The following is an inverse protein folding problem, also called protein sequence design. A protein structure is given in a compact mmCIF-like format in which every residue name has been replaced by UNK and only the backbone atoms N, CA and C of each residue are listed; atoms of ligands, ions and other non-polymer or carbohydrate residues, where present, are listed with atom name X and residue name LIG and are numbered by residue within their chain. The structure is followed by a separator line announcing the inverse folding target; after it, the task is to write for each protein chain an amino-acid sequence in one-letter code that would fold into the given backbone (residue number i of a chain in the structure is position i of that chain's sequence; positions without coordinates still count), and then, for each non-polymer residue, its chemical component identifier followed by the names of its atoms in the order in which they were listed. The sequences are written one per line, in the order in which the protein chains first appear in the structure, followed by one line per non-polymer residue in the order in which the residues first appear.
data_IF_856604903431
#
_entry.id   IF_856604903431
#
_cell.length_a   1.000
_cell.length_b   1.000
_cell.length_c   1.000
_cell.angle_alpha   90.00
_cell.angle_beta   90.00
_cell.angle_gamma   90.00
#
_symmetry.space_group_name_H-M   'P 1'
#
loop_
_entity.id
_entity.type
_entity.pdbx_description
1 polymer ?
#
# COMPACT_ATOMS: atom_id res chain seq x y z
N UNK A 1 24.01 11.53 17.04
CA UNK A 1 22.75 11.31 16.26
C UNK A 1 22.75 12.26 15.64
N UNK A 2 22.25 11.49 13.92
CA UNK A 2 21.98 12.32 13.10
C UNK A 2 20.97 13.32 13.33
N UNK A 3 20.95 14.58 12.46
CA UNK A 3 20.51 15.70 12.97
C UNK A 3 19.08 15.46 12.03
N UNK A 4 18.50 14.51 11.38
CA UNK A 4 17.73 14.34 10.54
C UNK A 4 17.02 13.02 10.23
N UNK A 5 15.70 13.14 9.95
CA UNK A 5 14.90 11.75 9.53
C UNK A 5 13.93 12.16 8.46
N UNK A 6 14.58 11.74 7.51
CA UNK A 6 13.73 12.14 5.68
C UNK A 6 12.79 10.62 5.50
N UNK A 7 12.56 9.71 6.37
CA UNK A 7 11.70 8.47 6.09
C UNK A 7 10.84 8.38 6.78
N UNK A 8 9.61 8.80 7.27
CA UNK A 8 8.81 8.21 8.59
C UNK A 8 7.58 8.87 8.04
N UNK A 9 6.62 7.48 8.75
CA UNK A 9 5.10 7.69 8.48
C UNK A 9 4.26 7.78 9.22
N UNK A 10 2.71 8.48 9.06
CA UNK A 10 2.16 8.85 10.05
C UNK A 10 0.83 7.88 10.10
N UNK A 11 -0.19 7.86 10.43
CA UNK A 11 -1.50 7.35 10.66
C UNK A 11 -2.00 7.50 9.02
N UNK A 12 -2.06 8.48 8.33
CA UNK A 12 -2.29 8.78 7.07
C UNK A 12 -2.06 8.11 5.78
N UNK A 13 -1.01 6.82 6.30
CA UNK A 13 -0.54 5.92 5.01
C UNK A 13 -1.05 4.51 5.61
N UNK A 14 -1.61 4.24 6.77
CA UNK A 14 -2.40 2.93 7.02
C UNK A 14 -1.40 2.07 7.80
N UNK A 15 0.11 2.61 7.74
CA UNK A 15 1.33 1.53 8.12
C UNK A 15 2.32 2.34 9.20
N UNK A 16 1.80 3.20 9.15
CA UNK A 16 2.14 4.48 10.49
C UNK A 16 1.39 4.21 11.62
N UNK A 17 1.87 4.63 12.79
CA UNK A 17 0.92 4.29 13.74
C UNK A 17 0.55 5.56 14.29
N UNK A 18 1.78 6.61 14.43
CA UNK A 18 1.95 7.99 14.80
C UNK A 18 0.79 9.03 13.90
N UNK A 19 0.30 10.49 15.09
CA UNK A 19 -0.45 11.73 14.43
C UNK A 19 1.29 12.38 14.04
N UNK A 20 0.89 13.64 12.91
CA UNK A 20 1.70 14.43 12.55
C UNK A 20 2.59 14.89 13.56
N UNK A 21 1.27 14.97 14.70
CA UNK A 21 1.73 15.90 16.33
C UNK A 21 2.68 14.89 17.00
N UNK A 22 2.52 13.84 17.12
CA UNK A 22 3.58 12.82 18.13
C UNK A 22 4.46 12.35 17.31
N UNK A 23 4.86 12.64 15.79
CA UNK A 23 5.88 12.61 15.27
C UNK A 23 6.87 13.61 15.74
N UNK A 24 6.26 15.32 15.36
CA UNK A 24 6.90 16.43 15.86
C UNK A 24 7.13 16.32 17.59
N UNK A 25 6.81 15.68 18.32
CA UNK A 25 7.19 15.55 19.55
C UNK A 25 8.05 14.94 19.65
N UNK A 26 8.35 13.61 19.08
CA UNK A 26 9.34 12.49 19.22
C UNK A 26 10.80 13.12 18.72
N UNK A 27 10.34 14.05 17.37
CA UNK A 27 11.65 14.16 16.85
C UNK A 27 12.23 14.89 17.20
N UNK A 28 11.36 15.90 18.34
CA UNK A 28 11.76 17.22 19.10
C UNK A 28 12.67 16.87 20.14
N UNK A 29 12.00 15.85 20.65
CA UNK A 29 12.86 15.12 21.69
C UNK A 29 13.96 14.17 21.69
N UNK A 30 14.24 13.86 20.55
CA UNK A 30 14.81 12.95 19.90
C UNK A 30 16.89 14.12 19.22
N UNK A 31 16.37 15.72 19.09
CA UNK A 31 17.03 16.65 18.83
C UNK A 31 16.97 16.69 17.62
N UNK A 32 15.97 16.05 16.34
CA UNK A 32 15.91 16.36 15.20
C UNK A 32 15.96 17.95 14.96
N UNK A 33 16.24 17.94 13.91
CA UNK A 33 16.63 19.82 13.51
C UNK A 33 15.67 19.57 11.66
N UNK A 34 16.09 18.71 11.02
CA UNK A 34 15.52 18.27 9.59
C UNK A 34 14.49 16.97 9.52
N UNK A 35 13.06 17.35 9.19
CA UNK A 35 12.33 15.68 9.00
C UNK A 35 11.56 15.87 7.99
N UNK A 36 11.31 14.75 6.98
CA UNK A 36 10.02 14.69 6.26
C UNK A 36 9.03 13.87 6.35
N UNK A 37 8.02 14.10 6.05
CA UNK A 37 6.83 13.26 6.49
C UNK A 37 6.61 12.61 4.69
N UNK A 38 6.80 11.14 4.80
CA UNK A 38 6.82 10.58 3.45
C UNK A 38 5.45 9.16 3.17
N UNK A 39 4.90 9.95 3.76
CA UNK A 39 3.20 8.85 3.52
C UNK A 39 3.60 7.72 2.53
N UNK A 40 2.99 6.46 2.39
CA UNK A 40 2.55 6.10 1.05
C UNK A 40 1.52 6.80 0.25
N UNK A 41 1.63 6.81 -0.68
CA UNK A 41 0.56 7.65 -1.91
C UNK A 41 0.12 8.74 -1.10
N UNK A 42 0.46 9.54 0.01
CA UNK A 42 -0.30 10.14 0.59
C UNK A 42 0.04 11.76 0.99
N UNK A 43 0.13 12.89 0.68
CA UNK A 43 -0.05 14.30 0.94
C UNK A 43 -0.44 14.75 2.16
N UNK A 44 -1.41 14.26 2.90
CA UNK A 44 -2.80 14.35 3.66
C UNK A 44 -1.84 14.87 4.86
N UNK A 45 -0.98 14.58 5.64
CA UNK A 45 -0.22 15.06 6.92
C UNK A 45 0.98 15.62 6.43
N UNK A 46 0.80 16.30 5.40
CA UNK A 46 2.43 16.91 5.09
C UNK A 46 2.04 19.05 5.64
N UNK A 47 1.12 18.82 5.20
CA UNK A 47 0.78 20.71 5.87
C UNK A 47 0.57 20.55 7.55
N UNK A 48 -0.05 19.85 7.88
CA UNK A 48 -0.29 19.79 9.52
C UNK A 48 1.38 19.36 9.74
N UNK A 49 2.45 18.72 9.85
CA UNK A 49 3.07 18.54 10.03
C UNK A 49 4.30 19.56 9.94
N UNK A 50 3.99 20.37 8.74
CA UNK A 50 5.17 21.15 8.84
C UNK A 50 4.57 22.73 9.36
N UNK A 51 3.23 22.68 9.96
CA UNK A 51 3.09 23.52 10.75
C UNK A 51 3.66 23.57 12.24
N UNK A 52 2.80 22.27 12.67
CA UNK A 52 3.82 21.57 14.08
C UNK A 52 5.27 21.94 13.82
N UNK A 53 6.03 21.62 12.91
CA UNK A 53 7.64 21.63 12.67
C UNK A 53 7.92 23.40 13.21
N UNK A 54 7.46 24.40 12.39
CA UNK A 54 7.76 25.45 12.56
C UNK A 54 7.28 25.40 14.35
N UNK A 55 6.23 25.67 14.54
CA UNK A 55 6.57 25.96 16.74
C UNK A 55 7.52 25.09 17.27
N UNK A 56 8.41 23.97 17.15
CA UNK A 56 9.35 23.26 17.49
C UNK A 56 10.90 23.88 16.92
N UNK A 57 10.51 24.70 15.42
CA UNK A 57 11.90 25.23 15.30
C UNK A 57 12.42 24.12 14.32
N UNK A 58 12.01 22.59 14.08
CA UNK A 58 11.97 21.55 13.12
C UNK A 58 11.60 21.86 11.83
N UNK A 59 12.76 22.38 10.97
CA UNK A 59 12.80 21.64 9.61
C UNK A 59 11.86 20.15 9.21
N UNK A 60 10.70 20.95 8.36
CA UNK A 60 9.92 20.02 7.83
C UNK A 60 10.62 19.97 6.42
N UNK A 61 10.50 18.81 5.37
CA UNK A 61 10.66 19.14 4.52
C UNK A 61 9.12 18.38 3.43
N UNK A 62 8.68 18.69 2.62
CA UNK A 62 7.38 18.12 2.54
C UNK A 62 7.91 16.73 1.27
N UNK A 63 7.31 15.62 1.80
CA UNK A 63 7.74 14.59 1.30
C UNK A 63 6.69 13.53 1.04
N UNK A 64 6.89 11.93 -0.12
CA UNK A 64 5.79 11.64 -0.12
C UNK A 64 6.86 10.15 -0.56
N UNK A 65 6.10 8.46 -0.28
CA UNK A 65 6.79 7.28 -0.56
C UNK A 65 5.40 6.77 -2.20
N UNK A 66 5.99 7.26 -3.02
CA UNK A 66 5.14 6.70 -3.65
C UNK A 66 5.89 5.15 -3.91
N UNK A 67 4.02 4.29 -4.12
CA UNK A 67 3.71 2.73 -4.36
C UNK A 67 4.70 3.06 -6.43
N UNK A 68 5.47 2.05 -6.81
CA UNK A 68 5.57 2.34 -8.08
C UNK A 68 6.02 0.82 -8.55
N UNK A 69 5.58 0.21 -10.08
CA UNK A 69 6.44 -0.80 -10.88
C UNK A 69 7.64 -0.82 -11.45
N UNK A 70 8.74 -1.12 -11.51
CA UNK A 70 9.91 -1.33 -12.51
C UNK A 70 9.94 -2.98 -12.34
N UNK A 71 9.94 -2.98 -14.03
CA UNK A 71 10.18 -4.43 -14.24
C UNK A 71 9.33 -5.50 -13.87
N UNK A 72 8.08 -5.08 -13.62
CA UNK A 72 6.89 -6.07 -12.85
C UNK A 72 7.53 -6.25 -11.32
N UNK A 73 8.15 -5.56 -10.65
CA UNK A 73 8.70 -5.57 -9.19
C UNK A 73 8.29 -4.36 -8.66
N UNK A 74 7.45 -4.50 -7.41
CA UNK A 74 7.62 -3.24 -6.56
C UNK A 74 8.68 -2.58 -5.84
N UNK A 75 8.64 -1.05 -6.23
CA UNK A 75 9.74 -0.53 -6.14
C UNK A 75 9.05 0.78 -5.76
N UNK A 76 9.67 1.12 -4.14
CA UNK A 76 8.89 2.73 -3.42
C UNK A 76 10.12 3.80 -3.98
N UNK A 77 9.37 4.55 -4.55
CA UNK A 77 10.01 5.88 -4.47
C UNK A 77 10.11 6.89 -3.93
N UNK A 78 10.99 7.62 -3.01
CA UNK A 78 10.68 8.85 -2.18
C UNK A 78 10.31 10.30 -3.29
N UNK A 79 9.30 10.83 -2.81
CA UNK A 79 9.82 12.74 -3.62
C UNK A 79 9.85 13.37 -2.29
N UNK A 80 10.76 14.48 -2.29
CA UNK A 80 11.45 15.71 -1.20
C UNK A 80 11.36 16.53 -1.94
N UNK A 81 10.29 17.62 -1.76
CA UNK A 81 10.18 18.87 -1.86
C UNK A 81 9.21 18.79 -3.27
N UNK A 82 8.26 18.16 -3.13
CA UNK A 82 7.17 18.27 -3.58
C UNK A 82 6.05 19.46 -3.69
N UNK A 83 5.49 19.77 -4.70
CA UNK A 83 4.29 20.86 -4.33
C UNK A 83 3.37 19.47 -3.93
N UNK A 84 2.76 19.78 -2.86
CA UNK A 84 1.75 19.19 -1.69
C UNK A 84 0.77 19.53 -2.52
N UNK A 85 -0.17 20.75 -3.26
CA UNK A 85 -1.06 21.16 -3.73
C UNK A 85 -1.25 20.43 -5.37
N UNK A 86 0.01 20.13 -5.83
CA UNK A 86 -0.28 19.25 -7.11
C UNK A 86 -1.71 18.29 -6.88
N UNK A 87 -2.22 18.29 -8.29
CA UNK A 87 -3.49 17.62 -8.35
C UNK A 87 -3.31 15.85 -8.22
N UNK A 88 -1.90 15.37 -8.43
CA UNK A 88 -1.58 14.16 -9.11
C UNK A 88 -1.46 13.65 -7.58
N UNK A 89 -0.94 14.24 -6.92
CA UNK A 89 -0.27 13.95 -5.23
C UNK A 89 -1.42 14.00 -4.25
N UNK A 90 -2.46 14.70 -4.23
CA UNK A 90 -3.38 15.39 -3.78
C UNK A 90 -4.40 14.24 -4.02
N UNK A 91 -5.15 13.32 -5.33
CA UNK A 91 -5.57 12.46 -5.96
C UNK A 91 -5.08 11.18 -5.63
N UNK A 92 -3.52 11.05 -5.41
CA UNK A 92 -2.61 9.81 -5.50
C UNK A 92 -3.63 8.46 -4.99
N UNK A 93 -3.74 8.65 -3.47
CA UNK A 93 -3.97 7.52 -2.87
C UNK A 93 -5.67 7.41 -3.19
N UNK A 94 -6.64 8.57 -3.51
CA UNK A 94 -7.83 7.71 -4.04
C UNK A 94 -7.98 7.20 -4.95
N UNK A 95 -6.71 7.37 -5.97
CA UNK A 95 -6.98 6.81 -7.39
C UNK A 95 -6.00 5.49 -7.02
N UNK A 96 -5.08 5.03 -6.47
CA UNK A 96 -4.89 3.67 -6.23
C UNK A 96 -5.44 2.69 -5.20
N UNK A 97 -6.01 3.66 -4.23
CA UNK A 97 -7.38 2.85 -3.52
C UNK A 97 -9.06 2.32 -4.55
N UNK A 98 -8.99 3.57 -5.71
CA UNK A 98 -10.23 2.99 -6.66
C UNK A 98 -9.64 1.65 -7.32
N UNK A 99 -8.54 2.08 -7.85
CA UNK A 99 -7.87 0.47 -8.70
C UNK A 99 -7.95 -0.93 -8.17
N UNK A 100 -7.87 -0.60 -6.69
CA UNK A 100 -7.76 -1.70 -5.93
C UNK A 100 -8.90 -2.56 -5.63
N UNK A 101 -9.96 -1.27 -5.59
CA UNK A 101 -11.43 -2.20 -5.54
C UNK A 101 -11.85 -2.46 -6.29
N UNK A 102 -11.92 -1.88 -7.45
CA UNK A 102 -12.05 -2.91 -9.30
C UNK A 102 -11.52 -3.60 -9.38
N UNK A 103 -10.31 -3.85 -9.10
CA UNK A 103 -9.24 -5.19 -9.22
C UNK A 103 -10.57 -6.08 -8.25
N UNK A 104 -10.57 -5.82 -7.11
CA UNK A 104 -11.16 -6.43 -5.86
C UNK A 104 -12.73 -7.43 -6.60
N UNK A 105 -13.02 -6.21 -7.09
CA UNK A 105 -14.36 -6.92 -7.55
C UNK A 105 -14.19 -7.83 -9.07
N UNK A 106 -13.15 -7.01 -9.59
CA UNK A 106 -13.29 -8.25 -10.70
C UNK A 106 -12.25 -9.83 -10.27
N UNK A 107 -11.76 -9.71 -8.87
CA UNK A 107 -11.02 -11.14 -8.63
C UNK A 107 -12.77 -11.81 -8.62
N UNK A 108 -13.82 -11.35 -7.75
CA UNK A 108 -14.60 -11.50 -6.95
C UNK A 108 -15.62 -12.20 -8.01
N UNK A 109 -15.57 -11.80 -9.27
CA UNK A 109 -16.41 -12.00 -10.00
C UNK A 109 -15.47 -13.62 -10.76
N UNK A 110 -14.34 -13.25 -11.19
CA UNK A 110 -13.38 -14.19 -11.19
C UNK A 110 -13.71 -16.10 -10.71
N UNK A 111 -13.42 -15.43 -9.42
CA UNK A 111 -13.67 -16.47 -8.44
C UNK A 111 -15.04 -17.64 -8.33
N UNK A 112 -15.68 -16.53 -8.34
CA UNK A 112 -17.78 -17.28 -8.36
C UNK A 112 -18.02 -17.68 -9.32
N UNK A 113 -17.57 -17.01 -10.77
CA UNK A 113 -17.54 -17.79 -12.25
C UNK A 113 -16.53 -19.13 -12.25
N UNK A 114 -15.33 -19.27 -12.22
CA UNK A 114 -14.43 -20.69 -11.32
C UNK A 114 -14.94 -21.62 -11.11
N UNK A 115 -14.86 -21.12 -9.62
CA UNK A 115 -15.82 -22.13 -8.25
C UNK A 115 -17.35 -22.32 -8.29
N UNK A 116 -17.92 -21.96 -8.51
CA UNK A 116 -19.43 -21.83 -8.85
C UNK A 116 -19.97 -21.37 -6.98
N UNK A 117 -19.36 -20.09 -6.65
CA UNK A 117 -19.45 -19.95 -5.21
C UNK A 117 -20.33 -18.62 -5.40
N UNK A 118 -20.89 -18.36 -4.23
CA UNK A 118 -21.25 -16.42 -4.21
C UNK A 118 -21.19 -16.48 -3.06
N UNK A 119 -20.39 -14.68 -3.36
CA UNK A 119 -19.54 -13.83 -2.62
C UNK A 119 -20.09 -12.54 -2.57
N UNK A 120 -20.42 -12.02 -1.35
CA UNK A 120 -20.41 -10.12 -1.78
C UNK A 120 -19.33 -9.88 -1.44
N UNK A 121 -18.87 -8.74 -2.79
CA UNK A 121 -18.18 -8.29 -2.58
C UNK A 121 -18.00 -6.90 -1.49
N UNK A 122 -19.46 -6.20 -1.48
CA UNK A 122 -19.27 -5.20 -0.63
C UNK A 122 -19.23 -5.20 0.66
N UNK A 123 -19.92 -6.65 1.27
CA UNK A 123 -20.20 -7.05 2.61
C UNK A 123 -18.62 -7.19 3.04
N UNK A 124 -17.71 -8.19 2.13
CA UNK A 124 -16.50 -8.02 2.30
C UNK A 124 -15.97 -7.24 2.73
N UNK A 125 -15.71 -6.08 1.91
CA UNK A 125 -14.68 -4.81 2.12
C UNK A 125 -15.20 -4.23 3.26
N UNK A 126 -16.57 -4.07 3.53
CA UNK A 126 -17.38 -3.47 4.80
C UNK A 126 -16.51 -4.24 6.18
N UNK A 127 -16.45 -5.80 5.91
CA UNK A 127 -16.45 -6.74 7.58
C UNK A 127 -15.03 -6.33 7.12
N UNK A 128 -13.57 -5.72 6.45
CA UNK A 128 -12.33 -6.19 6.69
C UNK A 128 -11.94 -4.69 7.59
N UNK A 129 -12.94 -3.60 7.63
CA UNK A 129 -12.68 -2.70 8.44
C UNK A 129 -11.64 -1.68 7.77
N UNK A 130 -11.67 -1.19 6.42
CA UNK A 130 -10.45 -0.73 5.56
C UNK A 130 -9.39 -1.76 5.70
N UNK A 131 -8.83 -3.07 5.58
CA UNK A 131 -8.17 -3.86 5.51
C UNK A 131 -8.17 -4.47 4.52
N UNK A 132 -7.19 -5.40 3.98
CA UNK A 132 -7.44 -6.02 2.60
C UNK A 132 -7.92 -7.08 2.87
N UNK A 133 -9.71 -7.20 2.08
CA UNK A 133 -10.78 -7.82 2.14
C UNK A 133 -10.06 -9.07 1.32
N UNK A 134 -8.70 -9.75 0.93
CA UNK A 134 -8.49 -10.51 0.64
C UNK A 134 -8.43 -11.97 1.47
N UNK A 135 -7.95 -11.56 2.32
CA UNK A 135 -7.50 -12.32 3.75
C UNK A 135 -9.08 -12.90 3.82
N UNK A 136 -9.63 -11.94 4.02
CA UNK A 136 -11.21 -12.21 5.14
C UNK A 136 -11.94 -13.16 4.00
N UNK A 137 -11.80 -12.77 3.04
CA UNK A 137 -12.78 -13.76 1.61
C UNK A 137 -12.08 -14.95 1.67
N UNK A 138 -10.78 -15.37 1.66
CA UNK A 138 -9.95 -16.80 1.59
C UNK A 138 -9.75 -17.45 2.67
N UNK A 139 -10.01 -16.97 3.77
CA UNK A 139 -10.09 -16.99 5.12
C UNK A 139 -12.11 -17.73 5.06
N UNK A 140 -12.53 -17.25 5.03
CA UNK A 140 -14.07 -17.52 4.71
C UNK A 140 -14.43 -18.75 4.10
N UNK A 141 -13.86 -18.55 2.59
CA UNK A 141 -14.08 -19.65 1.84
C UNK A 141 -13.21 -21.26 1.94
N UNK A 142 -11.97 -20.76 2.78
CA UNK A 142 -11.41 -21.99 3.39
C UNK A 142 -11.86 -22.83 4.53
N UNK A 143 -12.83 -22.17 5.52
CA UNK A 143 -13.62 -22.76 6.62
C UNK A 143 -14.91 -22.73 5.98
N UNK A 144 -15.17 -22.67 5.05
CA UNK A 144 -16.68 -23.07 4.74
C UNK A 144 -16.78 -24.34 4.47
N UNK A 145 -17.76 -25.02 4.95
CA UNK A 145 -18.13 -26.55 4.59
C UNK A 145 -18.72 -26.89 3.67
N UNK A 146 -19.71 -25.73 2.64
CA UNK A 146 -19.71 -26.08 1.64
C UNK A 146 -18.99 -25.95 0.49
N UNK A 147 -17.82 -25.80 0.38
CA UNK A 147 -16.68 -25.43 -0.37
C UNK A 147 -15.51 -26.30 -0.14
N UNK A 148 -15.39 -27.06 0.56
CA UNK A 148 -14.25 -27.98 1.14
C UNK A 148 -14.35 -29.65 0.09
N UNK A 149 -14.94 -29.73 -1.00
CA UNK A 149 -15.11 -30.35 -1.44
C UNK A 149 -14.47 -29.81 -3.12
N UNK A 150 -14.24 -28.75 -3.26
CA UNK A 150 -13.55 -28.04 -4.49
C UNK A 150 -12.14 -28.59 -4.38
N UNK A 151 -12.00 -29.14 -5.70
CA UNK A 151 -10.65 -29.78 -5.56
C UNK A 151 -9.10 -29.07 -5.27
N UNK A 152 -9.46 -27.91 -6.10
CA UNK A 152 -8.60 -26.33 -5.89
C UNK A 152 -8.69 -26.19 -4.74
N UNK A 153 -9.15 -26.35 -3.46
CA UNK A 153 -9.07 -25.75 -2.56
C UNK A 153 -8.26 -26.76 -1.23
N UNK A 154 -8.43 -28.00 -1.26
CA UNK A 154 -7.27 -28.93 -1.01
C UNK A 154 -6.53 -28.84 0.19
N UNK A 155 -5.35 -27.88 -1.20
CA UNK A 155 -4.25 -27.95 -0.49
C UNK A 155 -4.36 -26.49 0.52
N UNK A 156 -5.19 -25.70 0.86
CA UNK A 156 -5.42 -24.47 1.80
C UNK A 156 -6.22 -24.69 2.40
N UNK A 157 -7.31 -25.53 2.36
CA UNK A 157 -7.85 -26.03 3.80
C UNK A 157 -7.16 -25.86 4.65
N UNK A 158 -7.62 -26.17 6.14
CA UNK A 158 -7.06 -26.72 7.30
C UNK A 158 -6.80 -27.99 7.11
N UNK A 159 -5.17 -28.38 7.54
CA UNK A 159 -4.45 -29.65 7.41
C UNK A 159 -4.19 -29.77 6.02
N UNK A 160 -3.87 -29.09 4.93
CA UNK A 160 -3.70 -28.70 3.47
C UNK A 160 -2.44 -28.32 4.29
N UNK A 161 -1.77 -28.82 2.85
CA UNK A 161 0.26 -28.77 2.85
C UNK A 161 0.32 -26.98 2.99
N UNK A 162 -0.41 -26.07 2.27
CA UNK A 162 -0.46 -24.97 1.92
C UNK A 162 -1.33 -24.01 2.51
N UNK A 163 -1.93 -24.51 3.59
CA UNK A 163 -2.93 -23.98 4.42
C UNK A 163 -2.18 -22.66 5.37
N UNK A 164 -0.52 -22.27 5.39
CA UNK A 164 -0.63 -21.38 6.43
C UNK A 164 0.55 -20.80 5.72
N UNK A 165 0.66 -19.30 5.11
CA UNK A 165 -0.77 -18.89 5.29
C UNK A 165 -1.83 -18.77 3.41
N UNK A 166 -2.28 -19.65 4.09
CA UNK A 166 -3.55 -20.12 3.33
C UNK A 166 -3.91 -18.94 1.86
N UNK A 167 -4.33 -17.54 2.05
CA UNK A 167 -4.51 -16.67 1.38
C UNK A 167 -3.20 -16.17 0.55
N UNK A 168 -2.04 -16.11 0.67
CA UNK A 168 -0.93 -15.47 -0.09
C UNK A 168 -0.98 -17.27 -1.02
N UNK A 169 -0.39 -18.60 -0.39
CA UNK A 169 -0.37 -19.49 -0.88
C UNK A 169 -1.01 -19.37 -2.67
N UNK A 170 -2.85 -19.23 -1.79
CA UNK A 170 -3.43 -19.16 -3.32
C UNK A 170 -3.40 -18.61 -4.23
N UNK A 171 -2.86 -17.04 -3.89
CA UNK A 171 -2.27 -16.48 -4.65
C UNK A 171 -1.47 -16.06 -5.61
N UNK A 172 -0.05 -16.97 -4.78
CA UNK A 172 1.08 -17.10 -5.67
C UNK A 172 0.47 -18.38 -6.61
N UNK A 173 -0.66 -19.42 -6.27
CA UNK A 173 -0.68 -20.37 -6.82
C UNK A 173 -1.53 -20.63 -8.21
N UNK A 174 -2.36 -19.67 -8.14
CA UNK A 174 -3.47 -19.49 -9.13
C UNK A 174 -4.15 -18.39 -9.45
N UNK A 175 -3.25 -16.61 -8.73
CA UNK A 175 -3.54 -15.72 -9.67
C UNK A 175 -2.84 -14.75 -10.38
N UNK A 176 -1.65 -15.59 -10.31
CA UNK A 176 -0.29 -15.04 -11.24
C UNK A 176 -0.65 -14.80 -12.47
N UNK A 177 -0.21 -13.51 -13.17
CA UNK A 177 -0.16 -13.80 -14.69
C UNK A 177 -0.35 -15.00 -15.69
N UNK A 178 -1.00 -15.23 -16.48
CA UNK A 178 -0.97 -16.33 -17.66
C UNK A 178 -1.83 -17.17 -16.79
N UNK A 179 -2.37 -17.43 -15.51
CA UNK A 179 -4.00 -17.40 -14.67
C UNK A 179 -4.91 -17.21 -15.46
N UNK A 180 -6.67 -18.21 -15.31
CA UNK A 180 -7.88 -17.49 -15.47
C UNK A 180 -8.27 -16.34 -14.27
N UNK A 181 -7.54 -16.83 -12.88
CA UNK A 181 -7.96 -15.79 -12.24
C UNK A 181 -7.22 -14.53 -12.25
N UNK A 182 -6.14 -14.02 -13.36
CA UNK A 182 -5.16 -13.03 -13.24
C UNK A 182 -6.04 -11.89 -13.05
N UNK A 183 -5.76 -10.73 -12.33
CA UNK A 183 -6.25 -9.31 -12.19
C UNK A 183 -5.40 -8.71 -12.53
N UNK A 184 -5.31 -7.82 -14.31
CA UNK A 184 -4.21 -6.83 -14.13
C UNK A 184 -4.31 -5.23 -13.83
N UNK A 185 -3.38 -4.60 -12.76
CA UNK A 185 -3.55 -3.91 -12.00
C UNK A 185 -2.42 -2.79 -12.72
N UNK A 186 -3.29 -1.71 -13.27
CA UNK A 186 -2.25 -0.88 -14.31
C UNK A 186 -1.55 0.22 -12.83
N UNK A 187 -0.60 -0.30 -11.95
CA UNK A 187 0.10 0.50 -10.84
C UNK A 187 0.78 1.82 -11.73
N UNK A 188 0.85 2.88 -11.05
CA UNK A 188 2.08 4.01 -11.58
C UNK A 188 3.45 3.26 -11.71
N UNK A 189 4.21 3.57 -12.90
CA UNK A 189 5.49 3.22 -13.60
C UNK A 189 6.33 3.85 -12.90
N UNK A 190 7.45 3.22 -12.37
CA UNK A 190 8.50 4.13 -11.79
C UNK A 190 8.82 5.11 -12.40
N UNK A 191 9.10 5.06 -14.01
CA UNK A 191 9.78 6.39 -14.49
C UNK A 191 8.73 7.46 -14.49
N UNK A 192 7.52 7.02 -14.65
CA UNK A 192 6.04 8.17 -15.00
C UNK A 192 6.28 8.87 -13.20
N UNK A 193 6.43 7.94 -12.06
CA UNK A 193 6.35 8.71 -10.95
C UNK A 193 7.91 9.95 -10.41
N UNK A 194 8.85 9.38 -11.38
CA UNK A 194 10.06 10.27 -11.37
C UNK A 194 10.16 11.52 -12.05
N UNK A 195 9.39 11.44 -13.32
CA UNK A 195 8.61 12.11 -13.86
C UNK A 195 7.89 13.59 -13.40
N UNK A 196 6.47 12.85 -12.43
CA UNK A 196 5.86 13.32 -12.00
C UNK A 196 6.31 14.22 -10.44
N UNK A 197 7.01 13.21 -10.24
CA UNK A 197 8.11 14.52 -8.50
C UNK A 197 8.72 15.48 -9.12
N UNK A 198 9.44 15.18 -10.12
CA UNK A 198 10.37 16.56 -11.04
C UNK A 198 9.01 17.50 -11.71
N UNK A 199 8.34 16.88 -12.06
CA UNK A 199 7.28 18.40 -12.71
C UNK A 199 6.66 18.81 -11.63
N UNK A 200 6.64 18.42 -10.14
CA UNK A 200 5.92 18.86 -8.79
C UNK A 200 6.86 19.58 -8.50
N UNK A 201 8.19 19.93 -8.78
CA UNK A 201 9.33 20.85 -7.93
C UNK A 201 10.62 19.95 -6.84
N UNK A 202 9.90 18.64 -7.17
CA UNK A 202 10.28 17.74 -6.14
C UNK A 202 11.97 16.79 -6.58
N UNK A 203 12.61 16.42 -5.67
CA UNK A 203 13.38 14.92 -6.52
C UNK A 203 13.27 13.93 -5.87
N UNK A 204 13.21 13.32 -6.98
CA UNK A 204 13.58 11.71 -6.64
C UNK A 204 14.30 10.91 -6.19
N UNK A 205 13.99 10.66 -5.53
CA UNK A 205 15.05 9.03 -4.70
C UNK A 205 14.59 7.69 -4.60
N UNK A 206 15.29 6.53 -4.76
CA UNK A 206 14.75 5.25 -4.22
C UNK A 206 14.76 5.07 -2.86
N UNK A 207 13.59 4.79 -2.46
CA UNK A 207 13.64 4.03 -0.90
C UNK A 207 14.11 2.97 -1.06
N UNK A 208 15.13 2.33 -0.09
CA UNK A 208 15.49 1.47 0.80
C UNK A 208 16.55 0.45 -0.37
N UNK A 209 17.19 0.79 -1.05
CA UNK A 209 16.98 0.27 -2.45
C UNK A 209 17.52 -1.67 -2.43
N UNK A 210 18.26 -1.70 -1.45
CA UNK A 210 18.88 -2.74 -1.18
C UNK A 210 17.38 -4.16 -0.69
N UNK A 211 16.25 -3.78 -0.38
CA UNK A 211 15.24 -4.19 0.03
C UNK A 211 14.61 -4.84 -1.81
N UNK A 212 14.68 -3.66 -2.46
CA UNK A 212 13.94 -3.33 -4.11
C UNK A 212 14.82 -4.72 -4.94
N UNK A 213 15.88 -4.45 -4.32
CA UNK A 213 17.17 -5.48 -6.05
C UNK A 213 18.06 -5.98 -5.58
N UNK A 214 18.02 -6.47 -3.97
CA UNK A 214 19.02 -7.00 -3.52
C UNK A 214 18.49 -8.51 -2.80
N UNK A 215 16.84 -8.73 -3.00
CA UNK A 215 15.84 -10.18 -2.03
C UNK A 215 16.19 -10.78 -3.20
#
# INVERSE_FOLDING_TARGET
MNSFDLHMHSMYSGDGQFSPKELIDIADKKGLKIISLTDHDAVKGVKEITELGKEKGIRVIPGIECSTILEGNDVHLLGYGIDIENSYFVNLADRLNKLMYDAFYLRVEKIQNKYGIELDADELIEASHGKNPWFLMWTRIFNDPRYQGIEDFKDYIPGGKRSDPAPVNFFWDKCQAGSDLYVYVENPSFEDSVKKIHEAGGIAVVAHPFKNFLS
#
